data_IF_425601773832
#
_entry.id   IF_425601773832
#
_cell.length_a   1.000
_cell.length_b   1.000
_cell.length_c   1.000
_cell.angle_alpha   90.00
_cell.angle_beta   90.00
_cell.angle_gamma   90.00
#
_symmetry.space_group_name_H-M   'P 1'
#
loop_
_entity.id
_entity.type
_entity.pdbx_description
1 polymer ?
#
# COMPACT_ATOMS: atom_id res chain seq x y z
N UNK A 1 -8.87 27.47 6.46
CA UNK A 1 -8.35 26.54 7.41
C UNK A 1 -7.95 25.43 6.02
N UNK A 2 -6.54 25.13 6.58
CA UNK A 2 -6.74 24.34 5.40
C UNK A 2 -7.52 23.31 5.96
N UNK A 3 -7.77 23.02 4.92
CA UNK A 3 -8.51 21.58 4.73
C UNK A 3 -7.79 20.79 5.49
N UNK A 4 -8.08 19.69 6.18
CA UNK A 4 -7.26 18.77 6.35
C UNK A 4 -6.57 17.92 5.34
N UNK A 5 -5.83 17.71 5.78
CA UNK A 5 -4.82 17.27 4.34
C UNK A 5 -4.88 15.77 4.88
N UNK A 6 -5.35 14.83 4.51
CA UNK A 6 -5.09 13.90 4.76
C UNK A 6 -3.32 12.89 5.29
N UNK A 7 -3.15 12.92 5.97
CA UNK A 7 -1.84 12.44 6.53
C UNK A 7 -2.37 11.05 6.50
N UNK A 8 -1.11 10.29 5.89
CA UNK A 8 -0.45 8.91 6.14
C UNK A 8 0.91 8.22 6.44
N UNK A 9 0.81 8.82 7.92
CA UNK A 9 2.26 8.84 8.19
C UNK A 9 3.09 7.45 7.55
N UNK A 10 2.77 6.58 7.38
CA UNK A 10 3.88 5.59 7.31
C UNK A 10 3.55 5.34 5.70
N UNK A 11 3.31 6.42 4.79
CA UNK A 11 2.90 5.97 3.51
C UNK A 11 3.47 7.25 2.69
N UNK A 12 4.38 6.71 2.11
CA UNK A 12 5.20 7.44 1.19
C UNK A 12 4.96 7.77 -0.49
N UNK A 13 5.19 8.67 -1.09
CA UNK A 13 5.54 8.16 -2.81
C UNK A 13 7.07 9.04 -2.90
N UNK A 14 7.75 8.00 -3.40
CA UNK A 14 9.53 9.07 -3.61
C UNK A 14 9.18 8.44 -5.10
N UNK A 15 9.99 9.48 -6.16
CA UNK A 15 10.30 9.75 -7.61
C UNK A 15 11.30 8.26 -7.77
N UNK A 16 11.30 7.82 -8.72
CA UNK A 16 12.07 6.08 -8.98
C UNK A 16 12.07 5.19 -7.85
N UNK A 17 11.25 5.05 -7.00
CA UNK A 17 11.10 3.79 -6.04
C UNK A 17 10.08 3.54 -6.45
N UNK A 18 9.51 1.87 -6.78
CA UNK A 18 8.38 1.40 -7.13
C UNK A 18 7.41 1.98 -8.20
N UNK A 19 8.36 3.19 -9.07
CA UNK A 19 7.80 3.54 -10.14
C UNK A 19 6.97 4.83 -9.77
N UNK A 20 7.19 5.21 -8.44
CA UNK A 20 6.73 6.73 -7.73
C UNK A 20 5.27 6.44 -6.98
N UNK A 21 4.92 4.92 -6.89
CA UNK A 21 3.43 4.83 -6.20
C UNK A 21 3.79 4.60 -4.96
N UNK A 22 2.38 4.52 -4.53
CA UNK A 22 2.70 4.72 -2.76
C UNK A 22 3.28 3.47 -2.20
N UNK A 23 4.24 3.66 -0.84
CA UNK A 23 4.74 2.66 -0.66
C UNK A 23 4.74 2.50 1.29
N UNK A 24 5.00 1.37 1.75
CA UNK A 24 5.13 2.20 3.19
C UNK A 24 6.72 2.13 3.71
N UNK A 25 6.60 3.25 4.28
CA UNK A 25 7.86 4.01 4.48
C UNK A 25 9.16 3.29 4.65
N UNK A 26 10.14 3.53 4.48
CA UNK A 26 11.54 2.47 4.79
C UNK A 26 11.57 0.98 4.27
N UNK A 27 10.48 0.60 3.20
CA UNK A 27 10.35 -0.43 2.82
C UNK A 27 10.27 -0.30 1.34
N UNK A 28 10.16 -1.30 0.11
CA UNK A 28 10.21 -1.29 -0.59
C UNK A 28 8.61 -2.09 -1.13
N UNK A 29 7.81 -2.20 -0.18
CA UNK A 29 6.57 -2.81 0.16
C UNK A 29 5.25 -1.60 -0.76
N UNK A 30 4.54 -1.67 -1.81
CA UNK A 30 3.24 -1.16 -2.07
C UNK A 30 2.09 -0.79 -1.16
N UNK A 31 1.50 -0.22 -1.05
CA UNK A 31 0.53 -0.14 -0.56
C UNK A 31 -0.70 -1.07 -1.25
N UNK A 32 -0.32 -1.07 -2.70
CA UNK A 32 -1.36 -2.13 -3.64
C UNK A 32 -1.04 -2.97 -3.22
N UNK A 33 -0.11 -3.46 -2.74
CA UNK A 33 0.91 -5.47 -2.39
C UNK A 33 -0.07 -5.78 -1.21
N UNK A 34 -0.18 -4.59 -0.33
CA UNK A 34 -0.59 -5.02 0.97
C UNK A 34 -1.83 -5.42 0.52
N UNK A 35 -2.63 -4.40 0.19
CA UNK A 35 -4.37 -4.74 -0.20
C UNK A 35 -4.46 -5.68 -1.02
N UNK A 36 -3.64 -6.47 -1.95
CA UNK A 36 -3.74 -7.75 -2.54
C UNK A 36 -3.82 -8.55 -2.17
N UNK A 37 -3.00 -8.81 -0.97
CA UNK A 37 -2.52 -9.67 -0.32
C UNK A 37 -4.00 -9.79 0.71
N UNK A 38 -4.71 -8.66 1.32
CA UNK A 38 -5.60 -8.56 2.09
C UNK A 38 -6.81 -8.80 1.39
N UNK A 39 -7.12 -8.39 0.05
CA UNK A 39 -8.10 -9.44 -1.14
C UNK A 39 -8.10 -10.80 -1.52
N UNK A 40 -6.73 -11.23 -1.25
CA UNK A 40 -6.82 -13.09 -1.38
C UNK A 40 -6.68 -13.64 0.18
N UNK A 41 -7.29 -12.79 1.10
CA UNK A 41 -7.45 -14.00 1.93
C UNK A 41 -6.37 -13.71 3.02
N UNK A 42 -5.43 -13.00 3.22
CA UNK A 42 -4.23 -12.96 4.10
C UNK A 42 -5.14 -11.51 5.48
N UNK A 43 -4.78 -11.91 6.16
CA UNK A 43 -4.99 -10.66 7.04
C UNK A 43 -3.74 -9.83 7.76
N UNK A 44 -4.66 -8.91 8.23
CA UNK A 44 -3.36 -7.55 9.43
C UNK A 44 -2.54 -8.71 9.90
N UNK A 45 -2.75 -9.78 10.51
CA UNK A 45 -1.87 -10.54 11.46
C UNK A 45 -0.76 -11.03 10.39
N UNK A 46 -1.43 -11.68 9.57
CA UNK A 46 -0.64 -12.22 8.69
C UNK A 46 0.74 -11.44 7.96
N UNK A 47 0.16 -10.73 7.21
CA UNK A 47 1.11 -10.23 6.49
C UNK A 47 2.41 -9.35 7.50
N UNK A 48 1.32 -8.99 8.90
CA UNK A 48 2.81 -8.59 10.19
C UNK A 48 3.81 -9.75 9.99
N UNK A 49 3.31 -11.01 9.91
CA UNK A 49 4.08 -11.87 10.23
C UNK A 49 5.17 -12.11 9.35
N UNK A 50 4.75 -11.81 8.00
CA UNK A 50 5.36 -12.51 6.43
C UNK A 50 6.43 -11.31 6.41
N UNK A 51 6.33 -10.21 6.70
CA UNK A 51 6.89 -9.04 6.21
C UNK A 51 7.46 -8.92 8.20
N UNK A 52 8.58 -8.83 8.22
CA UNK A 52 9.22 -8.65 9.78
C UNK A 52 9.33 -6.94 9.97
N UNK A 53 9.30 -6.40 8.95
CA UNK A 53 10.03 -5.01 9.19
C UNK A 53 8.33 -4.19 9.03
N UNK A 54 7.08 -4.83 8.72
CA UNK A 54 5.86 -4.28 8.54
C UNK A 54 5.21 -4.55 10.25
N UNK A 55 4.75 -3.52 10.23
CA UNK A 55 3.73 -3.33 11.97
C UNK A 55 2.23 -3.46 11.11
N UNK A 56 1.65 -3.76 12.66
CA UNK A 56 0.35 -4.30 11.84
C UNK A 56 -0.33 -2.65 11.69
N UNK A 57 0.67 -1.41 12.84
CA UNK A 57 0.16 -0.04 12.46
C UNK A 57 -0.04 0.40 10.66
N UNK A 58 1.31 -0.43 10.08
CA UNK A 58 1.44 0.07 9.09
C UNK A 58 0.58 -0.34 7.84
N UNK A 59 -0.07 -1.69 8.31
CA UNK A 59 -0.93 -1.87 7.79
C UNK A 59 -2.06 -1.82 7.78
N UNK A 60 -2.77 -0.80 8.98
CA UNK A 60 -3.97 -0.43 9.06
C UNK A 60 -3.43 1.09 8.18
N UNK A 61 -2.89 1.66 8.02
CA UNK A 61 -2.33 2.82 7.30
C UNK A 61 -2.46 2.62 5.91
N UNK A 62 -2.13 1.51 5.59
CA UNK A 62 -2.24 0.93 4.15
C UNK A 62 -3.93 0.95 3.99
N UNK A 63 -4.80 0.01 4.74
CA UNK A 63 -6.11 0.14 4.60
C UNK A 63 -6.57 1.51 4.55
N UNK A 64 -6.53 2.87 5.31
CA UNK A 64 -7.07 4.20 5.45
C UNK A 64 -6.33 4.75 3.94
N UNK A 65 -5.50 4.37 3.67
CA UNK A 65 -4.46 4.99 2.10
C UNK A 65 -5.58 4.45 1.09
N UNK A 66 -5.81 3.34 1.11
CA UNK A 66 -6.68 2.57 -0.17
C UNK A 66 -8.20 3.53 0.06
N UNK A 67 -8.43 3.23 1.24
CA UNK A 67 -10.12 4.13 1.48
C UNK A 67 -9.92 5.30 0.32
N UNK A 68 -9.17 6.10 1.07
CA UNK A 68 -8.82 7.62 0.46
C UNK A 68 -8.43 7.62 -1.01
N UNK A 69 -8.67 6.56 -1.28
CA UNK A 69 -7.56 6.49 -2.90
C UNK A 69 -7.65 5.05 -3.82
N UNK A 70 -9.21 4.80 -3.93
CA UNK A 70 -9.29 3.44 -3.71
C UNK A 70 -8.94 2.78 -5.41
N UNK A 71 -9.45 4.18 -6.72
CA UNK A 71 -9.14 4.45 -7.80
C UNK A 71 -7.78 3.79 -8.13
N UNK A 72 -7.06 4.55 -7.42
CA UNK A 72 -5.17 4.71 -7.76
C UNK A 72 -4.60 2.98 -7.20
N UNK A 73 -5.17 2.41 -6.43
CA UNK A 73 -5.05 1.51 -5.56
C UNK A 73 -5.35 0.25 -6.80
N UNK A 74 -6.56 0.83 -6.76
CA UNK A 74 -7.01 -0.77 -7.48
C UNK A 74 -6.37 -0.44 -8.96
N UNK A 75 -6.35 0.20 -9.65
CA UNK A 75 -5.90 0.23 -11.02
C UNK A 75 -4.29 -0.23 -11.17
N UNK A 76 -3.19 -0.20 -9.88
CA UNK A 76 -2.56 -1.07 -9.77
C UNK A 76 -2.28 -2.22 -9.32
N UNK A 77 -3.42 -2.89 -8.69
CA UNK A 77 -3.64 -4.22 -8.12
C UNK A 77 -3.89 -4.58 -10.06
N UNK A 78 -4.78 -4.49 -10.67
CA UNK A 78 -5.21 -4.52 -11.92
C UNK A 78 -3.71 -4.59 -12.72
N UNK A 79 -3.33 -4.20 -12.80
CA UNK A 79 -2.14 -4.12 -13.41
C UNK A 79 -0.95 -5.25 -13.17
N UNK A 80 -1.02 -5.51 -11.93
CA UNK A 80 -0.36 -6.80 -11.28
C UNK A 80 -1.21 -7.67 -11.82
N UNK A 81 -2.43 -7.87 -11.72
CA UNK A 81 -3.13 -9.22 -12.08
C UNK A 81 -2.92 -9.58 -13.41
N UNK A 82 -2.75 -8.25 -14.64
CA UNK A 82 -3.02 -8.31 -15.87
C UNK A 82 -1.58 -9.12 -16.28
N UNK A 83 -0.43 -9.40 -15.30
CA UNK A 83 0.60 -10.22 -15.59
C UNK A 83 1.74 -9.03 -16.06
N UNK A 84 2.82 -9.48 -16.20
CA UNK A 84 4.15 -8.16 -16.46
C UNK A 84 3.37 -8.44 -18.24
N UNK A 85 4.21 -7.26 -18.46
CA UNK A 85 4.16 -6.93 -19.79
C UNK A 85 5.62 -6.73 -20.12
N UNK A 86 6.39 -7.14 -19.33
CA UNK A 86 7.71 -7.46 -19.41
C UNK A 86 8.31 -8.71 -19.37
#
# INVERSE_FOLDING_TARGET
>A
MAKATETHRYVVKTPGIRGGNARITGTRIGVHDVIGLLQNGETVDSIAECFPDVTKAQVYECLAYYEDHKAEIDLLIARQMSGPEE
#
